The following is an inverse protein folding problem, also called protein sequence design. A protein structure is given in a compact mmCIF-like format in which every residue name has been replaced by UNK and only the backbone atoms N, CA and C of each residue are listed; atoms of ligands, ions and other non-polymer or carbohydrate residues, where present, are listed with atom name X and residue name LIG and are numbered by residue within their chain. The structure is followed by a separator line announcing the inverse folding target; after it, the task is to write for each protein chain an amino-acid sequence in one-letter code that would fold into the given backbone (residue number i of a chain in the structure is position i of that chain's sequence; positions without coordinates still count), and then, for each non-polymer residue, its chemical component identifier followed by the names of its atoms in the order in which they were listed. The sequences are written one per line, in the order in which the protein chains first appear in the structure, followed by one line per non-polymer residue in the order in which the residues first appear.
data_IF_889318671750
#
_entry.id   IF_889318671750
#
_cell.length_a   1.000
_cell.length_b   1.000
_cell.length_c   1.000
_cell.angle_alpha   90.00
_cell.angle_beta   90.00
_cell.angle_gamma   90.00
#
_symmetry.space_group_name_H-M   'P 1'
#
loop_
_entity.id
_entity.type
_entity.pdbx_description
1 polymer ?
#
# COMPACT_ATOMS: atom_id res chain seq x y z
N UNK A 1 38.68 -14.34 -26.80
CA UNK A 1 36.96 -13.72 -27.39
C UNK A 1 36.44 -14.47 -26.14
N UNK A 2 36.58 -14.63 -24.78
CA UNK A 2 35.96 -15.28 -23.40
C UNK A 2 35.66 -13.82 -22.28
N UNK A 3 36.63 -12.93 -22.41
CA UNK A 3 36.43 -12.01 -21.31
C UNK A 3 35.44 -10.74 -21.86
N UNK A 4 34.72 -10.67 -22.98
CA UNK A 4 34.22 -9.13 -23.32
C UNK A 4 32.24 -9.80 -22.92
N UNK A 5 31.98 -10.72 -22.67
CA UNK A 5 31.02 -11.51 -22.50
C UNK A 5 30.05 -11.53 -20.71
N UNK A 6 31.09 -10.83 -20.06
CA UNK A 6 30.81 -10.84 -18.43
C UNK A 6 30.38 -9.50 -17.87
N UNK A 7 30.37 -8.42 -18.71
CA UNK A 7 30.32 -7.66 -18.34
C UNK A 7 28.74 -6.87 -18.59
N UNK A 8 27.81 -7.23 -19.08
CA UNK A 8 26.61 -6.81 -19.31
C UNK A 8 25.42 -7.22 -18.85
N UNK A 9 25.50 -8.00 -17.37
CA UNK A 9 24.77 -8.41 -16.43
C UNK A 9 25.12 -7.65 -15.13
N UNK A 10 25.28 -6.61 -15.18
CA UNK A 10 25.58 -5.43 -13.95
C UNK A 10 24.87 -4.52 -14.38
N UNK A 11 23.84 -4.47 -13.41
CA UNK A 11 23.07 -3.18 -13.27
C UNK A 11 21.86 -3.12 -13.80
N UNK A 12 20.35 -4.23 -14.32
CA UNK A 12 19.18 -2.95 -13.65
C UNK A 12 18.84 -3.57 -12.82
N UNK A 13 19.46 -2.81 -11.38
CA UNK A 13 18.69 -3.27 -9.92
C UNK A 13 17.38 -2.68 -10.36
N UNK A 14 16.34 -3.53 -10.61
CA UNK A 14 15.13 -2.44 -10.92
C UNK A 14 14.59 -1.38 -10.26
N UNK A 15 15.24 -0.43 -10.07
CA UNK A 15 14.85 0.89 -9.38
C UNK A 15 13.25 1.28 -8.73
N UNK A 16 12.42 1.05 -8.36
CA UNK A 16 11.82 0.87 -7.72
C UNK A 16 10.67 2.52 -8.02
N UNK A 17 10.86 3.02 -8.81
CA UNK A 17 10.40 4.59 -8.86
C UNK A 17 9.03 4.26 -9.67
N UNK A 18 8.42 5.59 -9.12
CA UNK A 18 7.18 5.47 -9.75
C UNK A 18 6.72 6.51 -9.82
N UNK A 19 6.05 7.02 -11.32
CA UNK A 19 6.09 7.77 -12.08
C UNK A 19 4.47 7.67 -12.25
N UNK A 20 3.80 9.03 -11.75
CA UNK A 20 2.44 8.96 -12.21
C UNK A 20 1.89 10.27 -13.28
N UNK A 21 1.72 10.34 -14.65
CA UNK A 21 1.84 11.26 -15.51
C UNK A 21 0.54 11.78 -16.06
N UNK A 22 0.10 12.82 -15.70
CA UNK A 22 -2.00 13.05 -15.89
C UNK A 22 -2.75 11.76 -15.44
N UNK A 23 -2.99 11.58 -14.16
CA UNK A 23 -3.40 10.72 -13.88
C UNK A 23 -4.72 11.33 -13.23
N UNK A 24 -5.73 10.78 -14.35
CA UNK A 24 -7.57 11.34 -13.97
C UNK A 24 -8.29 9.94 -13.65
N UNK A 25 -8.98 10.14 -12.77
CA UNK A 25 -10.10 9.35 -12.06
C UNK A 25 -11.51 9.51 -12.21
N UNK A 26 -12.53 9.15 -13.37
CA UNK A 26 -13.76 9.42 -12.80
C UNK A 26 -14.51 8.16 -12.49
N UNK A 27 -15.21 8.06 -11.55
CA UNK A 27 -16.02 7.36 -11.14
C UNK A 27 -17.68 7.95 -12.15
N UNK A 28 -18.20 7.01 -12.72
CA UNK A 28 -19.63 7.14 -13.59
C UNK A 28 -20.63 7.39 -13.09
N UNK A 29 -21.41 7.90 -13.19
CA UNK A 29 -22.83 8.39 -12.45
C UNK A 29 -23.44 6.87 -12.55
N UNK A 30 -23.19 6.95 -10.83
CA UNK A 30 -24.56 5.88 -9.72
C UNK A 30 -25.88 6.71 -10.74
N UNK A 31 -27.02 6.29 -10.93
CA UNK A 31 -28.39 6.29 -10.46
C UNK A 31 -28.77 6.27 -9.69
N UNK A 32 -29.05 7.57 -9.20
CA UNK A 32 -29.57 8.08 -7.62
C UNK A 32 -30.45 7.08 -7.06
N UNK A 33 -30.03 6.28 -6.31
CA UNK A 33 -30.77 5.12 -5.41
C UNK A 33 -32.09 6.46 -4.71
N UNK A 34 -33.15 6.01 -4.72
CA UNK A 34 -34.38 6.79 -4.57
C UNK A 34 -34.00 6.86 -2.84
N UNK A 35 -33.97 8.59 -2.74
CA UNK A 35 -33.35 9.06 -1.37
C UNK A 35 -34.49 8.67 -0.83
N UNK A 36 -34.42 8.38 0.41
CA UNK A 36 -35.04 8.55 1.68
C UNK A 36 -35.52 9.93 1.89
N UNK A 37 -36.59 10.37 1.64
CA UNK A 37 -37.14 11.77 2.11
C UNK A 37 -36.78 11.78 3.88
N UNK A 38 -35.47 13.45 4.00
CA UNK A 38 -35.54 13.38 5.30
C UNK A 38 -33.50 13.24 5.49
N UNK A 39 -32.77 12.97 4.82
CA UNK A 39 -31.59 13.01 5.31
C UNK A 39 -30.91 14.23 4.33
N UNK A 40 -29.86 14.76 5.72
CA UNK A 40 -29.13 16.56 4.99
C UNK A 40 -28.23 16.11 3.86
N UNK A 41 -28.55 17.01 2.74
CA UNK A 41 -27.80 16.88 1.84
C UNK A 41 -26.05 17.23 2.44
N UNK A 42 -25.34 15.96 2.39
CA UNK A 42 -23.74 16.45 2.82
C UNK A 42 -23.19 17.16 1.19
N UNK A 43 -22.93 18.16 1.43
CA UNK A 43 -21.95 19.18 0.58
C UNK A 43 -20.82 18.38 0.23
N UNK A 44 -20.89 17.86 -0.89
CA UNK A 44 -19.88 17.21 -1.48
C UNK A 44 -19.49 18.31 -2.28
N UNK A 45 -17.90 18.85 -1.67
CA UNK A 45 -17.02 19.10 -2.59
C UNK A 45 -16.28 18.50 -4.26
N UNK A 46 -17.27 17.50 -4.60
CA UNK A 46 -16.98 16.68 -5.84
C UNK A 46 -17.77 16.99 -6.87
N UNK A 47 -16.77 17.45 -8.13
CA UNK A 47 -17.05 18.30 -9.48
C UNK A 47 -17.52 16.81 -10.20
N UNK A 48 -18.66 17.15 -10.43
CA UNK A 48 -19.54 16.73 -11.46
C UNK A 48 -19.61 16.85 -12.40
N UNK A 49 -18.61 16.08 -13.65
CA UNK A 49 -18.92 16.54 -15.09
C UNK A 49 -20.05 15.68 -15.87
N UNK A 50 -19.93 15.53 -17.09
CA UNK A 50 -21.02 14.68 -17.91
C UNK A 50 -20.89 13.47 -17.72
N UNK A 51 -19.39 13.06 -17.59
CA UNK A 51 -19.10 11.74 -17.63
C UNK A 51 -19.21 11.17 -16.25
N UNK A 52 -18.81 11.75 -15.30
CA UNK A 52 -19.26 11.06 -13.31
C UNK A 52 -18.76 12.00 -12.66
N UNK A 53 -18.56 11.73 -11.57
CA UNK A 53 -18.02 12.37 -10.33
C UNK A 53 -16.20 12.24 -10.78
N UNK A 54 -15.55 13.12 -10.76
CA UNK A 54 -13.92 13.85 -11.09
C UNK A 54 -13.32 13.59 -9.64
N UNK A 55 -12.85 12.35 -8.93
CA UNK A 55 -12.24 12.12 -8.13
C UNK A 55 -10.65 12.22 -8.15
N UNK A 56 -9.89 12.26 -9.02
CA UNK A 56 -8.99 12.93 -9.35
C UNK A 56 -8.40 13.55 -10.39
N UNK A 57 -7.96 14.57 -10.83
CA UNK A 57 -7.51 15.35 -12.16
C UNK A 57 -6.16 15.87 -12.64
N UNK A 58 -5.71 15.42 -13.55
CA UNK A 58 -4.23 16.20 -13.87
C UNK A 58 -3.11 16.10 -12.65
N UNK A 59 -3.18 14.21 -11.51
CA UNK A 59 -2.40 14.48 -10.99
C UNK A 59 -1.21 13.90 -11.43
N UNK A 60 -0.21 14.65 -11.14
CA UNK A 60 1.64 14.36 -11.57
C UNK A 60 2.12 13.84 -10.45
N UNK A 61 3.14 13.31 -9.99
CA UNK A 61 4.02 13.05 -9.40
C UNK A 61 5.38 12.18 -9.35
N UNK A 62 6.02 12.21 -9.46
CA UNK A 62 7.43 11.69 -9.75
C UNK A 62 8.29 10.85 -8.43
N UNK A 63 8.15 10.04 -8.07
CA UNK A 63 8.75 9.02 -7.03
C UNK A 63 9.70 8.57 -7.35
N UNK A 64 11.01 8.88 -6.51
CA UNK A 64 12.60 8.19 -7.06
C UNK A 64 12.64 7.24 -6.03
N UNK A 65 13.44 5.89 -6.52
CA UNK A 65 13.80 4.58 -5.79
C UNK A 65 14.27 4.96 -4.24
N UNK A 66 13.27 4.27 -3.63
CA UNK A 66 13.60 4.41 -1.74
C UNK A 66 13.09 5.55 -1.42
N UNK A 67 12.25 6.58 -1.60
CA UNK A 67 12.00 8.10 -1.48
C UNK A 67 10.58 7.17 -0.72
N UNK A 68 10.37 8.05 0.32
CA UNK A 68 9.26 8.37 1.87
C UNK A 68 8.52 9.56 0.94
N UNK A 69 7.36 9.43 0.87
CA UNK A 69 6.35 10.15 0.36
C UNK A 69 4.89 10.32 0.84
N UNK A 70 4.51 11.60 1.56
CA UNK A 70 3.36 11.69 2.21
C UNK A 70 2.50 12.30 1.52
N UNK A 71 1.52 11.64 0.98
CA UNK A 71 0.05 12.70 0.33
C UNK A 71 -0.99 13.28 1.76
N UNK A 72 -0.45 14.34 1.64
CA UNK A 72 -1.54 15.25 2.73
C UNK A 72 -2.54 15.97 1.34
N UNK A 73 -3.76 16.05 2.47
CA UNK A 73 -4.89 17.03 1.77
C UNK A 73 -6.05 16.46 2.86
N UNK A 74 -6.96 17.48 2.78
CA UNK A 74 -8.60 16.97 2.93
C UNK A 74 -9.31 15.97 2.81
N UNK A 75 -10.37 15.32 3.71
CA UNK A 75 -10.69 13.99 3.34
C UNK A 75 -11.52 14.49 2.18
N UNK A 76 -11.67 13.67 1.33
CA UNK A 76 -12.49 13.11 0.01
C UNK A 76 -11.66 13.94 -1.21
N UNK A 77 -10.24 14.46 -0.84
CA UNK A 77 -9.35 15.45 -2.25
C UNK A 77 -8.79 13.82 -3.29
N UNK A 78 -8.90 12.47 -3.16
CA UNK A 78 -8.63 11.46 -3.86
C UNK A 78 -7.02 10.73 -3.32
N UNK A 79 -6.66 11.12 -2.22
CA UNK A 79 -5.64 10.30 -1.66
C UNK A 79 -5.56 8.96 -1.79
N UNK A 80 -6.39 8.23 -1.17
CA UNK A 80 -7.29 6.72 -1.11
C UNK A 80 -7.39 6.32 -2.25
N UNK A 81 -8.04 6.96 -3.37
CA UNK A 81 -7.96 6.70 -4.69
C UNK A 81 -6.96 6.67 -5.75
N UNK A 82 -5.82 7.66 -5.23
CA UNK A 82 -4.53 7.79 -6.02
C UNK A 82 -3.78 6.72 -5.77
N UNK A 83 -3.60 6.13 -4.33
CA UNK A 83 -3.25 5.00 -3.76
C UNK A 83 -3.39 3.61 -4.51
N UNK A 84 -5.30 3.05 -4.61
CA UNK A 84 -5.39 2.27 -5.00
C UNK A 84 -5.29 1.95 -6.22
N UNK A 85 -5.26 3.33 -6.74
CA UNK A 85 -4.79 3.18 -8.93
C UNK A 85 -3.30 2.95 -8.55
N UNK A 86 -2.74 3.16 -7.74
CA UNK A 86 -1.12 2.29 -7.61
C UNK A 86 -1.36 1.26 -7.64
N UNK A 87 -2.15 0.85 -6.36
CA UNK A 87 -2.35 -0.55 -6.37
C UNK A 87 -2.59 -1.44 -7.51
N UNK A 88 -3.65 -0.94 -8.83
CA UNK A 88 -4.75 -1.52 -9.35
C UNK A 88 -6.01 -1.83 -8.92
N UNK A 89 -6.04 -1.30 -7.55
CA UNK A 89 -7.66 -1.97 -7.05
C UNK A 89 -8.60 -0.94 -7.39
N UNK A 90 -8.30 0.20 -8.39
CA UNK A 90 -9.13 0.98 -9.13
C UNK A 90 -8.20 1.23 -10.16
N UNK A 91 -9.76 1.38 -11.32
CA UNK A 91 -8.82 1.61 -12.83
C UNK A 91 -8.20 3.11 -12.88
N UNK A 92 -7.88 3.54 -13.89
CA UNK A 92 -7.49 5.42 -14.11
C UNK A 92 -8.05 5.18 -15.47
N UNK A 93 -8.88 6.28 -15.31
CA UNK A 93 -9.75 6.63 -16.43
C UNK A 93 -8.87 7.33 -17.43
N UNK A 94 -7.69 8.19 -17.12
CA UNK A 94 -6.65 8.79 -17.89
C UNK A 94 -5.22 8.69 -17.38
N UNK A 95 -4.40 9.59 -18.23
CA UNK A 95 -2.96 8.90 -18.04
C UNK A 95 -2.22 8.18 -17.81
N UNK A 96 -0.96 7.37 -17.02
CA UNK A 96 -0.20 6.73 -16.87
C UNK A 96 0.22 6.57 -16.06
N UNK A 97 0.45 5.49 -15.57
CA UNK A 97 1.55 5.02 -14.39
C UNK A 97 2.58 4.14 -14.64
N UNK A 98 3.97 4.22 -14.08
CA UNK A 98 4.56 3.07 -14.58
C UNK A 98 5.56 3.16 -12.95
N UNK A 99 5.43 1.83 -12.98
CA UNK A 99 6.86 1.40 -11.51
C UNK A 99 7.86 0.60 -12.06
N UNK A 100 9.23 1.23 -12.21
CA UNK A 100 10.45 0.74 -12.40
C UNK A 100 10.57 0.93 -13.80
N UNK A 101 9.99 1.47 -14.27
CA UNK A 101 10.02 1.84 -15.80
C UNK A 101 8.84 1.08 -16.89
N UNK A 102 8.28 0.10 -16.23
CA UNK A 102 6.98 -0.74 -16.44
C UNK A 102 5.66 -0.03 -16.34
N UNK A 103 4.87 0.30 -17.81
CA UNK A 103 3.88 0.74 -17.60
C UNK A 103 2.60 -0.40 -16.62
N UNK A 104 1.75 0.31 -16.04
CA UNK A 104 1.28 0.01 -14.92
C UNK A 104 -0.89 -0.12 -15.30
N UNK A 105 -1.35 0.61 -16.33
CA UNK A 105 -2.42 0.75 -15.94
C UNK A 105 -3.23 -0.32 -16.29
N UNK A 106 -2.79 -1.84 -17.20
CA UNK A 106 -3.56 -3.19 -17.34
C UNK A 106 -2.51 -3.89 -16.66
N UNK A 107 -1.92 -3.74 -15.85
CA UNK A 107 -1.47 -5.23 -14.54
C UNK A 107 -1.84 -5.12 -13.55
N UNK A 108 -2.79 -6.19 -13.84
CA UNK A 108 -2.99 -6.82 -12.46
C UNK A 108 -2.05 -6.68 -11.64
N UNK A 109 -3.39 -6.47 -10.08
CA UNK A 109 -2.56 -5.46 -8.78
C UNK A 109 -1.67 -6.89 -8.52
N UNK A 110 -1.64 -8.29 -8.15
CA UNK A 110 -0.86 -9.42 -8.09
C UNK A 110 0.23 -9.27 -8.66
N UNK A 111 0.84 -8.70 -10.03
CA UNK A 111 1.39 -8.44 -10.30
C UNK A 111 2.31 -7.10 -10.57
N UNK A 112 1.81 -6.38 -9.70
CA UNK A 112 2.65 -5.26 -9.58
C UNK A 112 3.98 -4.85 -8.78
N UNK A 113 4.35 -6.14 -8.14
CA UNK A 113 5.28 -6.33 -7.17
C UNK A 113 5.18 -4.87 -6.32
N UNK A 114 3.86 -4.72 -5.59
CA UNK A 114 3.91 -3.74 -4.68
C UNK A 114 3.08 -4.96 -3.48
N UNK A 115 3.32 -4.00 -2.30
CA UNK A 115 2.00 -4.23 -1.16
C UNK A 115 1.78 -2.89 -0.42
N UNK A 116 0.09 -3.33 0.29
CA UNK A 116 -0.85 -2.03 0.49
C UNK A 116 -1.25 -2.78 1.62
N UNK A 117 -1.17 -1.56 2.94
CA UNK A 117 -1.73 -1.59 4.27
C UNK A 117 -2.73 -0.60 4.41
N UNK A 118 -3.85 -1.25 4.71
CA UNK A 118 -4.97 -0.96 4.18
C UNK A 118 -5.60 0.21 5.78
N UNK A 119 -6.36 0.90 5.97
CA UNK A 119 -7.09 1.19 7.12
C UNK A 119 -7.50 0.56 8.18
N UNK A 120 -8.11 -0.22 7.33
CA UNK A 120 -8.45 -1.40 9.28
C UNK A 120 -7.54 -2.30 8.96
N UNK A 121 -6.56 -2.52 8.84
CA UNK A 121 -5.70 -3.75 9.20
C UNK A 121 -6.12 -4.76 7.75
N UNK A 122 -6.64 -5.01 7.75
CA UNK A 122 -7.60 -5.98 6.86
C UNK A 122 -6.56 -7.67 7.26
N UNK A 123 -6.60 -7.83 8.91
CA UNK A 123 -5.67 -8.83 9.59
C UNK A 123 -6.99 -9.86 9.30
N UNK A 124 -6.79 -11.52 8.95
CA UNK A 124 -7.51 -12.51 8.92
C UNK A 124 -7.58 -13.14 10.55
N UNK A 125 -9.06 -12.79 11.09
CA UNK A 125 -9.13 -12.74 12.99
C UNK A 125 -9.01 -14.30 13.37
N UNK A 126 -9.11 -15.14 12.55
CA UNK A 126 -8.79 -16.40 12.46
C UNK A 126 -7.67 -17.17 12.50
N UNK A 127 -6.91 -16.28 11.90
CA UNK A 127 -5.11 -16.70 12.37
C UNK A 127 -4.18 -16.44 13.17
N UNK A 128 -3.49 -16.54 13.14
CA UNK A 128 -2.22 -16.03 14.51
C UNK A 128 -2.11 -14.83 13.59
N UNK A 129 -0.31 -14.33 14.75
CA UNK A 129 0.27 -12.95 13.93
C UNK A 129 1.10 -13.84 13.07
N UNK A 130 1.82 -14.77 13.07
CA UNK A 130 2.38 -15.76 12.69
C UNK A 130 1.54 -16.18 11.38
N UNK A 131 0.60 -16.93 11.06
CA UNK A 131 0.10 -17.32 9.98
C UNK A 131 -0.39 -15.74 9.13
N UNK A 132 -0.71 -14.74 9.51
CA UNK A 132 -1.38 -13.06 9.12
C UNK A 132 0.39 -13.29 8.03
N UNK A 133 1.38 -12.93 8.86
CA UNK A 133 2.94 -12.46 8.25
C UNK A 133 3.16 -14.18 7.08
N UNK A 134 2.85 -14.91 7.23
CA UNK A 134 3.43 -15.98 6.28
C UNK A 134 2.24 -16.24 5.28
N UNK A 135 1.16 -15.48 5.29
CA UNK A 135 -0.03 -15.78 4.23
C UNK A 135 0.25 -15.14 2.97
N UNK A 136 0.86 -14.32 2.68
CA UNK A 136 1.46 -14.15 0.77
C UNK A 136 2.81 -14.74 0.67
N UNK A 137 3.02 -15.27 1.74
CA UNK A 137 4.62 -16.43 0.93
C UNK A 137 3.61 -18.09 0.67
N UNK A 138 2.86 -18.20 1.89
CA UNK A 138 2.32 -19.44 1.36
C UNK A 138 1.42 -19.31 -0.05
N UNK A 139 1.17 -18.08 0.21
CA UNK A 139 0.39 -18.20 -1.59
C UNK A 139 0.83 -18.29 -2.57
N UNK A 140 2.42 -17.92 -2.64
CA UNK A 140 3.33 -18.42 -3.81
C UNK A 140 4.29 -19.45 -3.78
N UNK A 141 3.49 -19.92 -3.04
CA UNK A 141 4.02 -21.59 -2.22
C UNK A 141 5.70 -21.58 -1.99
N UNK A 142 6.10 -20.79 -1.76
CA UNK A 142 7.38 -20.75 -0.89
C UNK A 142 7.80 -22.25 -0.11
N UNK A 143 8.83 -22.39 0.25
CA UNK A 143 9.42 -23.40 0.83
C UNK A 143 9.15 -23.02 2.63
N UNK A 144 8.86 -23.92 3.28
CA UNK A 144 8.70 -23.60 4.97
C UNK A 144 9.23 -23.47 5.70
N UNK A 145 10.93 -23.83 5.66
CA UNK A 145 11.66 -23.29 6.16
C UNK A 145 12.24 -21.78 5.64
N UNK A 146 11.74 -21.44 4.37
CA UNK A 146 12.36 -19.90 4.03
C UNK A 146 10.80 -19.07 4.97
N UNK A 147 9.80 -19.65 4.60
CA UNK A 147 9.09 -18.78 5.49
C UNK A 147 8.88 -18.51 6.65
N UNK A 148 9.25 -19.38 7.75
CA UNK A 148 9.37 -19.31 8.93
C UNK A 148 10.45 -18.26 8.86
N UNK A 149 11.72 -18.62 8.21
CA UNK A 149 12.67 -17.71 8.71
C UNK A 149 12.68 -16.09 8.35
N UNK A 150 11.64 -15.83 7.32
CA UNK A 150 11.24 -14.38 7.10
C UNK A 150 10.41 -13.46 7.77
N UNK A 151 9.30 -14.75 8.68
CA UNK A 151 8.27 -14.78 9.02
C UNK A 151 9.00 -13.69 10.60
N UNK A 152 9.70 -14.39 10.86
CA UNK A 152 10.77 -14.09 12.26
C UNK A 152 11.69 -13.06 12.06
N UNK A 153 12.24 -12.68 10.72
CA UNK A 153 13.03 -11.22 10.12
C UNK A 153 12.01 -10.19 10.36
N UNK A 154 10.61 -10.53 9.90
CA UNK A 154 9.60 -9.33 9.88
C UNK A 154 9.20 -9.18 11.10
N UNK A 155 8.67 -9.92 12.06
CA UNK A 155 8.86 -9.89 13.51
C UNK A 155 9.83 -9.10 14.22
N UNK A 156 11.21 -9.29 13.95
CA UNK A 156 11.77 -8.89 14.69
C UNK A 156 12.21 -7.27 14.15
N UNK A 157 11.96 -7.03 12.90
CA UNK A 157 11.90 -5.51 12.38
C UNK A 157 10.94 -4.76 13.06
N UNK A 158 9.65 -5.12 13.47
CA UNK A 158 8.35 -4.68 14.17
C UNK A 158 8.42 -5.01 15.42
N UNK A 159 9.13 -5.65 16.32
CA UNK A 159 9.71 -5.62 17.58
C UNK A 159 8.01 -6.26 18.02
N UNK A 160 7.33 -7.21 17.02
CA UNK A 160 6.35 -8.34 17.79
C UNK A 160 6.56 -9.85 17.78
N UNK A 161 7.44 -10.19 17.83
CA UNK A 161 8.14 -11.84 17.87
C UNK A 161 7.36 -12.10 19.12
N UNK A 162 7.34 -11.97 20.41
CA UNK A 162 6.65 -11.76 21.41
C UNK A 162 5.02 -12.28 20.93
N UNK A 163 4.40 -12.19 20.29
CA UNK A 163 2.77 -11.83 20.10
C UNK A 163 2.66 -12.54 18.56
N UNK A 164 3.54 -13.22 18.20
CA UNK A 164 3.58 -14.61 17.16
C UNK A 164 1.95 -15.16 17.12
N UNK A 165 2.22 -16.14 18.11
CA UNK A 165 1.52 -16.75 18.36
C UNK A 165 -0.20 -16.49 19.10
N UNK A 166 -0.29 -15.00 19.21
CA UNK A 166 -1.49 -14.44 19.27
C UNK A 166 -2.66 -14.18 18.36
N UNK A 167 -3.88 -14.22 18.30
CA UNK A 167 -5.04 -14.16 16.95
C UNK A 167 -5.03 -12.05 17.38
N UNK A 168 -5.14 -11.82 16.52
CA UNK A 168 -5.93 -10.76 16.09
C UNK A 168 -6.81 -9.96 17.33
N UNK A 169 -7.46 -10.33 17.82
CA UNK A 169 -8.19 -10.08 18.87
C UNK A 169 -7.91 -9.69 20.10
N UNK A 170 -6.52 -10.16 20.53
CA UNK A 170 -5.79 -10.12 21.29
C UNK A 170 -4.63 -9.13 21.60
N UNK A 171 -4.62 -8.51 20.21
CA UNK A 171 -3.50 -7.41 20.31
C UNK A 171 -4.20 -6.08 20.40
N UNK A 172 -3.27 -5.00 20.91
CA UNK A 172 -3.77 -3.43 20.89
C UNK A 172 -3.64 -2.56 19.21
N UNK A 173 -4.03 -1.67 19.31
CA UNK A 173 -4.51 -0.79 17.99
C UNK A 173 -3.27 -1.23 17.40
N UNK A 174 -2.07 0.06 17.66
CA UNK A 174 -1.02 -0.52 17.25
C UNK A 174 -0.01 -1.76 17.24
N UNK A 175 -0.55 -3.00 18.50
CA UNK A 175 0.52 -4.21 17.63
C UNK A 175 -0.52 -4.71 16.26
N UNK A 176 -1.70 -4.49 16.03
CA UNK A 176 -2.74 -4.64 14.99
C UNK A 176 -2.27 -4.27 13.44
N UNK A 177 -1.46 -3.14 13.72
CA UNK A 177 -0.99 -2.06 12.62
C UNK A 177 0.29 -2.97 12.59
N UNK A 178 1.23 -3.14 13.00
CA UNK A 178 2.71 -3.40 13.11
C UNK A 178 2.58 -5.22 12.15
N UNK A 179 1.71 -6.14 12.77
CA UNK A 179 1.34 -6.99 12.01
C UNK A 179 0.61 -7.10 10.58
N UNK A 180 0.15 -6.17 10.14
CA UNK A 180 -0.24 -5.60 8.95
C UNK A 180 0.50 -4.94 7.96
N UNK A 181 1.72 -4.49 8.35
CA UNK A 181 2.90 -4.02 8.03
C UNK A 181 3.81 -5.30 7.71
N UNK A 182 3.91 -6.18 8.74
CA UNK A 182 4.75 -7.32 9.06
C UNK A 182 4.14 -8.26 7.66
N UNK A 183 3.26 -8.55 7.20
CA UNK A 183 2.29 -8.98 6.47
C UNK A 183 2.50 -8.27 5.14
N UNK A 184 2.79 -7.23 5.36
CA UNK A 184 2.85 -6.45 3.59
C UNK A 184 4.52 -6.54 3.28
N UNK A 185 5.26 -6.55 4.41
CA UNK A 185 6.83 -6.21 3.67
C UNK A 185 7.68 -7.68 4.29
N UNK A 186 6.96 -8.59 4.45
CA UNK A 186 7.60 -10.06 4.66
C UNK A 186 7.96 -10.73 2.43
N UNK A 187 6.91 -9.70 1.88
CA UNK A 187 7.55 -10.40 0.78
C UNK A 187 8.37 -9.53 0.28
N UNK A 188 9.12 -8.20 0.84
CA UNK A 188 9.91 -7.56 0.40
C UNK A 188 9.32 -6.39 -1.28
N UNK A 189 8.13 -6.02 -1.09
CA UNK A 189 7.89 -5.47 -2.21
C UNK A 189 8.67 -4.17 -2.67
N UNK A 190 8.76 -3.72 -4.03
CA UNK A 190 9.29 -2.87 -4.12
C UNK A 190 8.91 -0.71 -4.08
N UNK A 191 7.31 -1.66 -4.16
CA UNK A 191 6.56 -0.10 -3.25
C UNK A 191 5.76 -0.48 -2.23
N UNK A 192 5.87 -0.47 -1.01
CA UNK A 192 5.00 0.17 -0.15
C UNK A 192 3.73 0.95 0.48
N UNK A 193 2.44 0.79 0.30
CA UNK A 193 1.62 1.73 0.01
C UNK A 193 0.94 1.71 1.73
N UNK A 194 0.34 2.69 1.60
CA UNK A 194 -0.38 2.30 3.20
C UNK A 194 -1.22 3.97 3.35
N UNK A 195 -2.97 3.51 3.44
CA UNK A 195 -3.99 4.05 2.84
C UNK A 195 -4.36 4.23 4.31
N UNK A 196 -3.90 5.52 5.09
CA UNK A 196 -4.87 6.63 6.06
C UNK A 196 -4.37 4.95 7.83
N UNK A 197 -2.88 4.43 7.73
CA UNK A 197 -2.83 3.54 9.11
C UNK A 197 -2.94 4.00 10.30
N UNK A 198 -2.68 5.41 10.05
CA UNK A 198 -2.83 6.22 11.74
C UNK A 198 -4.43 7.02 11.86
N UNK A 199 -4.81 6.76 11.23
CA UNK A 199 -6.62 6.99 11.21
C UNK A 199 -7.06 6.76 12.58
N UNK A 200 -7.22 5.26 12.38
CA UNK A 200 -7.94 4.41 13.81
C UNK A 200 -7.52 4.62 14.90
N UNK A 201 -6.13 5.28 15.69
CA UNK A 201 -5.34 5.27 16.84
C UNK A 201 -5.81 6.70 17.41
N UNK A 202 -5.84 6.85 18.90
CA UNK A 202 -5.51 7.76 19.57
C UNK A 202 -4.37 8.39 19.32
N UNK A 203 -4.54 9.92 19.70
CA UNK A 203 -3.34 10.82 19.76
C UNK A 203 -2.09 10.42 20.42
N UNK A 204 -1.92 9.64 21.41
CA UNK A 204 -0.92 9.66 22.26
C UNK A 204 0.16 8.43 21.28
N UNK A 205 -1.13 7.79 20.49
CA UNK A 205 -0.90 6.18 19.87
C UNK A 205 0.21 6.84 18.58
N UNK A 206 -0.67 7.19 18.10
CA UNK A 206 -0.70 7.74 16.83
C UNK A 206 0.96 8.67 16.22
N UNK A 207 1.11 9.59 17.35
CA UNK A 207 2.65 9.86 17.71
C UNK A 207 3.74 9.31 17.89
N UNK A 208 3.35 8.35 18.57
CA UNK A 208 4.27 6.87 18.82
C UNK A 208 4.56 6.46 17.49
N UNK A 209 3.09 5.93 16.77
CA UNK A 209 3.51 5.51 15.59
C UNK A 209 4.30 5.95 14.21
N UNK A 210 4.29 7.28 14.41
CA UNK A 210 4.60 7.91 13.54
C UNK A 210 6.30 7.80 13.64
N UNK A 211 6.50 7.79 14.88
CA UNK A 211 8.30 7.81 14.98
C UNK A 211 8.63 6.29 14.62
N UNK A 212 7.54 5.65 14.73
CA UNK A 212 8.19 3.96 14.54
C UNK A 212 7.98 3.95 13.00
N UNK A 213 7.14 4.33 12.20
CA UNK A 213 7.39 4.39 10.94
C UNK A 213 8.50 5.11 10.29
N UNK A 214 8.92 6.10 10.72
CA UNK A 214 10.14 6.76 9.89
C UNK A 214 11.25 5.54 10.41
N UNK A 215 11.23 5.48 11.71
CA UNK A 215 12.68 4.05 11.86
C UNK A 215 12.27 3.08 10.91
N UNK A 216 11.08 2.55 10.63
CA UNK A 216 10.63 1.42 9.95
C UNK A 216 11.21 1.80 8.60
N UNK A 217 11.23 3.05 8.00
CA UNK A 217 12.09 2.98 6.70
C UNK A 217 13.15 2.93 6.34
N UNK A 218 13.95 3.80 7.94
CA UNK A 218 15.55 3.19 7.74
C UNK A 218 15.82 1.88 7.92
N UNK A 219 15.43 0.56 8.21
CA UNK A 219 15.44 -0.73 8.27
C UNK A 219 14.94 -1.60 6.80
N UNK A 220 14.01 -0.89 5.84
CA UNK A 220 13.32 -1.45 5.02
C UNK A 220 13.82 -0.21 3.58
N UNK A 221 14.17 -1.38 2.66
CA UNK A 221 15.02 -0.82 1.77
C UNK A 221 13.78 -1.24 0.49
N UNK A 222 12.43 -0.09 0.67
CA UNK A 222 11.35 0.61 -0.22
C UNK A 222 10.86 1.17 -0.54
N UNK A 223 10.77 1.83 -1.30
CA UNK A 223 9.96 3.05 -1.78
C UNK A 223 8.65 3.28 -1.51
N UNK A 224 8.09 4.11 -0.25
CA UNK A 224 6.79 4.14 0.57
C UNK A 224 6.23 5.21 -0.12
N UNK A 225 4.86 5.35 -0.35
CA UNK A 225 4.04 6.19 -0.49
C UNK A 225 2.61 5.94 0.58
N UNK A 226 2.59 7.20 1.35
CA UNK A 226 1.80 7.19 2.84
C UNK A 226 0.55 7.93 2.25
#
# INVERSE_FOLDING_TARGET
RKRMRRQRFQGLIAMAEVILKNIKKIYPHQEPKKKKKGEPEKKNNLQITEEGVLAVDNFNLHIQDKEFIVLVGPSGCGKSTTLRMVAGLEEISGGELYIGGQLMNDVAPKDRDISMVFQNYALYPHMTVRENIAFPLKLRKMDKAEIDQRVEQAAEILDITEYLDRKPKALSGGQRQRVAIGRAIVREPKVLLMDEPLSNLDAKLRNQMRAELIKLRQRINTTFIY
#
